data_IF_056083138291
#
_entry.id   IF_056083138291
#
_cell.length_a   1.000
_cell.length_b   1.000
_cell.length_c   1.000
_cell.angle_alpha   90.00
_cell.angle_beta   90.00
_cell.angle_gamma   90.00
#
_symmetry.space_group_name_H-M   'P 1'
#
loop_
_entity.id
_entity.type
_entity.pdbx_description
1 polymer ?
#
# COMPACT_ATOMS: atom_id res chain seq x y z
N UNK A 1 -84.46 -28.52 12.04
CA UNK A 1 -83.22 -29.15 11.48
C UNK A 1 -82.22 -28.23 11.07
N UNK A 2 -81.29 -28.10 11.75
CA UNK A 2 -79.81 -27.28 11.58
C UNK A 2 -79.15 -28.05 10.51
N UNK A 3 -77.98 -27.14 9.62
CA UNK A 3 -76.63 -27.46 8.96
C UNK A 3 -76.64 -26.53 7.94
N UNK A 4 -75.94 -25.78 8.00
CA UNK A 4 -74.12 -25.40 7.10
C UNK A 4 -73.63 -24.62 8.00
N UNK A 5 -72.56 -24.81 8.62
CA UNK A 5 -71.64 -23.89 8.82
C UNK A 5 -70.80 -23.46 7.37
N UNK A 6 -70.42 -22.08 7.61
CA UNK A 6 -69.27 -22.26 6.81
C UNK A 6 -68.42 -21.02 7.70
N UNK A 7 -66.86 -21.33 8.21
CA UNK A 7 -66.13 -21.01 8.93
C UNK A 7 -65.49 -19.83 8.34
N UNK A 8 -65.54 -18.76 8.65
CA UNK A 8 -64.30 -17.62 8.50
C UNK A 8 -63.05 -18.28 9.18
N UNK A 9 -62.38 -18.23 8.77
CA UNK A 9 -60.85 -18.75 9.30
C UNK A 9 -59.81 -17.65 9.03
N UNK A 10 -59.68 -16.12 10.09
CA UNK A 10 -58.99 -15.56 9.86
C UNK A 10 -57.66 -15.86 10.31
N UNK A 11 -56.49 -16.07 8.97
CA UNK A 11 -55.28 -15.98 9.29
C UNK A 11 -54.39 -14.70 9.35
N UNK A 12 -53.92 -14.80 10.55
CA UNK A 12 -53.29 -13.78 11.46
C UNK A 12 -51.94 -14.30 10.86
N UNK A 13 -51.68 -13.48 10.04
CA UNK A 13 -50.56 -13.60 9.68
C UNK A 13 -49.50 -12.72 10.67
N UNK A 14 -48.53 -13.73 11.71
CA UNK A 14 -47.62 -12.99 12.32
C UNK A 14 -46.66 -12.79 11.41
N UNK A 15 -46.49 -11.44 11.49
CA UNK A 15 -44.68 -11.11 10.87
C UNK A 15 -43.76 -11.05 12.36
N UNK A 16 -43.16 -12.54 12.16
CA UNK A 16 -42.10 -12.39 12.94
C UNK A 16 -41.04 -11.02 12.16
N UNK A 17 -40.68 -10.30 12.79
CA UNK A 17 -39.72 -9.41 12.37
C UNK A 17 -38.32 -10.34 12.52
N UNK A 18 -37.83 -10.69 11.88
CA UNK A 18 -36.72 -11.37 12.13
C UNK A 18 -35.62 -10.51 12.38
N UNK A 19 -35.08 -9.38 13.56
CA UNK A 19 -33.89 -9.23 13.41
C UNK A 19 -32.66 -9.80 13.29
N UNK A 20 -31.99 -8.86 12.10
CA UNK A 20 -30.82 -9.33 11.66
C UNK A 20 -30.05 -9.91 12.73
N UNK A 21 -29.49 -11.06 12.98
CA UNK A 21 -28.53 -11.30 13.64
C UNK A 21 -27.12 -10.88 13.75
N UNK A 22 -26.91 -9.98 14.70
CA UNK A 22 -25.66 -9.34 14.69
C UNK A 22 -24.54 -10.51 14.82
N UNK A 23 -23.76 -11.01 13.75
CA UNK A 23 -22.70 -11.60 13.46
C UNK A 23 -21.74 -11.02 14.41
N UNK A 24 -21.96 -11.42 15.21
CA UNK A 24 -20.22 -11.14 16.69
C UNK A 24 -19.64 -11.40 15.79
N UNK A 25 -18.02 -10.70 15.29
CA UNK A 25 -16.94 -11.05 14.85
C UNK A 25 -16.09 -11.67 15.36
N UNK A 26 -16.46 -12.49 16.32
CA UNK A 26 -15.69 -13.34 16.95
C UNK A 26 -15.21 -14.66 16.68
N UNK A 27 -15.69 -15.72 15.79
CA UNK A 27 -15.86 -16.95 14.93
C UNK A 27 -14.53 -16.46 14.10
N UNK A 28 -13.35 -16.62 14.88
CA UNK A 28 -12.15 -16.69 14.56
C UNK A 28 -11.85 -18.65 13.91
N UNK A 29 -11.49 -18.75 12.91
CA UNK A 29 -11.17 -20.06 12.67
C UNK A 29 -9.56 -20.35 13.22
N UNK A 30 -9.48 -21.07 14.06
CA UNK A 30 -8.69 -21.63 15.16
C UNK A 30 -7.44 -22.17 13.71
N UNK A 31 -6.07 -21.44 14.08
CA UNK A 31 -4.93 -21.94 12.88
C UNK A 31 -4.12 -23.06 13.73
N UNK A 32 -4.33 -24.00 13.35
CA UNK A 32 -2.92 -25.17 13.70
C UNK A 32 -1.11 -24.99 12.72
N UNK A 33 -0.31 -24.80 13.65
CA UNK A 33 0.61 -24.79 13.28
C UNK A 33 1.27 -26.08 13.14
N UNK A 34 1.36 -26.49 12.10
CA UNK A 34 2.98 -28.04 11.50
C UNK A 34 4.53 -27.18 11.15
N UNK A 35 5.43 -28.07 11.83
CA UNK A 35 6.68 -27.93 11.72
C UNK A 35 7.55 -28.47 11.32
N UNK A 36 8.36 -28.94 10.14
CA UNK A 36 8.51 -30.03 9.32
C UNK A 36 10.04 -29.78 9.44
N UNK A 37 11.16 -30.35 10.39
CA UNK A 37 12.27 -30.05 10.59
C UNK A 37 13.06 -31.11 9.63
N UNK A 38 14.06 -30.62 8.59
CA UNK A 38 14.87 -31.10 7.45
C UNK A 38 16.10 -30.92 7.85
N UNK A 39 16.83 -32.31 8.05
CA UNK A 39 18.48 -32.67 9.25
C UNK A 39 19.36 -33.02 7.47
N UNK A 40 19.90 -32.27 6.49
CA UNK A 40 20.86 -33.14 5.92
C UNK A 40 21.23 -34.08 6.27
N UNK A 41 21.83 -34.34 7.93
CA UNK A 41 21.97 -35.82 8.08
C UNK A 41 21.34 -36.04 9.74
N UNK A 42 21.11 -36.77 9.90
CA UNK A 42 20.46 -36.53 11.69
C UNK A 42 21.40 -37.16 12.46
N UNK A 43 22.23 -38.23 11.81
CA UNK A 43 23.57 -38.39 13.09
C UNK A 43 24.14 -37.16 13.48
N UNK A 44 24.45 -36.36 12.57
CA UNK A 44 24.98 -35.03 12.85
C UNK A 44 24.17 -34.17 13.59
N UNK A 45 23.14 -33.81 12.77
CA UNK A 45 22.31 -32.48 13.64
C UNK A 45 21.67 -33.01 14.83
N UNK A 46 21.52 -34.25 15.58
CA UNK A 46 20.82 -34.91 16.20
C UNK A 46 20.47 -34.01 17.47
N UNK A 47 21.87 -33.30 18.03
CA UNK A 47 21.79 -32.35 19.23
C UNK A 47 20.51 -31.01 19.12
N UNK A 48 20.83 -30.25 18.03
CA UNK A 48 20.54 -29.38 17.31
C UNK A 48 18.69 -29.77 17.08
N UNK A 49 18.59 -30.81 16.16
CA UNK A 49 17.37 -30.62 15.84
C UNK A 49 16.10 -31.35 17.11
N UNK A 50 16.76 -31.95 18.04
CA UNK A 50 16.22 -32.11 19.58
C UNK A 50 16.14 -31.28 20.57
N UNK A 51 16.96 -30.25 20.25
CA UNK A 51 16.88 -28.72 21.04
C UNK A 51 16.01 -27.80 20.36
N UNK A 52 15.85 -27.80 18.84
CA UNK A 52 15.08 -27.12 18.19
C UNK A 52 13.72 -27.75 18.77
N UNK A 53 13.46 -28.91 18.06
CA UNK A 53 12.48 -29.40 18.73
C UNK A 53 11.36 -30.01 19.57
N UNK A 54 12.17 -29.52 20.92
CA UNK A 54 11.95 -29.54 22.09
C UNK A 54 11.39 -27.75 22.09
N UNK A 55 12.28 -26.91 21.81
CA UNK A 55 11.56 -25.59 21.66
C UNK A 55 10.38 -24.99 21.18
N UNK A 56 10.11 -25.72 20.43
CA UNK A 56 9.33 -25.65 19.34
C UNK A 56 7.73 -25.99 20.03
N UNK A 57 8.12 -27.30 20.80
CA UNK A 57 6.89 -28.28 20.86
C UNK A 57 6.56 -27.37 22.67
N UNK A 58 7.52 -26.18 23.28
CA UNK A 58 7.30 -25.88 24.57
C UNK A 58 6.04 -24.40 24.03
N UNK A 59 6.58 -24.34 22.54
CA UNK A 59 5.76 -22.96 22.08
C UNK A 59 3.98 -23.52 21.83
N UNK A 60 3.63 -24.69 22.14
CA UNK A 60 2.69 -25.36 21.21
C UNK A 60 2.53 -26.02 20.25
N UNK A 61 3.44 -25.78 19.22
CA UNK A 61 3.65 -26.37 18.04
C UNK A 61 3.68 -27.40 18.04
N UNK A 62 3.21 -28.46 16.49
CA UNK A 62 3.20 -29.75 16.45
C UNK A 62 4.19 -29.70 15.29
N UNK A 63 5.78 -30.31 16.07
CA UNK A 63 7.23 -30.57 15.52
C UNK A 63 7.52 -31.83 14.83
N UNK A 64 7.92 -31.94 13.48
CA UNK A 64 7.97 -33.79 13.08
C UNK A 64 9.85 -33.24 12.73
N UNK A 65 10.57 -33.59 13.06
CA UNK A 65 12.13 -34.00 12.78
C UNK A 65 11.72 -35.21 11.37
N UNK A 66 13.03 -34.82 10.57
CA UNK A 66 13.56 -36.20 9.65
C UNK A 66 14.44 -35.51 8.80
N UNK A 67 15.01 -36.85 8.22
CA UNK A 67 16.11 -36.74 7.02
C UNK A 67 15.91 -35.50 5.87
N UNK A 68 16.81 -35.31 4.97
CA UNK A 68 16.78 -34.57 3.80
C UNK A 68 15.89 -35.83 2.92
N UNK A 69 14.67 -35.21 1.93
CA UNK A 69 14.61 -36.08 1.03
C UNK A 69 15.44 -35.39 -0.54
N UNK A 70 15.34 -36.07 -1.71
CA UNK A 70 15.37 -35.61 -3.02
C UNK A 70 14.78 -34.14 -3.53
N UNK A 71 13.62 -34.30 -3.13
CA UNK A 71 12.46 -33.72 -3.48
C UNK A 71 12.09 -32.51 -2.38
N UNK A 72 12.76 -32.34 -1.19
CA UNK A 72 12.35 -31.31 -0.53
C UNK A 72 12.66 -29.65 -0.81
N UNK A 73 11.43 -28.88 -0.10
CA UNK A 73 11.83 -27.37 -0.35
C UNK A 73 11.80 -26.58 0.99
N UNK A 74 12.24 -25.69 1.07
CA UNK A 74 12.46 -25.02 2.31
C UNK A 74 10.70 -24.22 2.04
N UNK A 75 9.93 -24.38 2.31
CA UNK A 75 8.34 -23.44 2.03
C UNK A 75 7.53 -23.54 3.05
N UNK A 76 6.67 -22.37 3.42
CA UNK A 76 5.34 -22.89 3.88
C UNK A 76 4.18 -22.89 3.05
N UNK A 77 3.46 -23.69 3.66
CA UNK A 77 2.16 -23.98 2.52
C UNK A 77 1.12 -24.11 3.50
N UNK A 78 0.01 -23.44 3.23
CA UNK A 78 -1.35 -23.63 3.90
C UNK A 78 -2.34 -24.27 3.04
N UNK A 79 -3.04 -24.64 3.83
CA UNK A 79 -4.45 -26.12 3.37
C UNK A 79 -5.63 -25.47 4.66
N UNK A 80 -6.92 -25.17 4.38
CA UNK A 80 -8.03 -24.95 4.22
C UNK A 80 -8.35 -26.35 4.84
N UNK A 81 -9.04 -26.64 6.08
CA UNK A 81 -9.22 -28.14 6.43
C UNK A 81 -10.62 -27.75 7.70
N UNK A 82 -11.79 -27.55 6.34
CA UNK A 82 -12.89 -27.16 7.32
C UNK A 82 -13.26 -25.62 7.85
N UNK A 83 -13.07 -25.67 8.97
CA UNK A 83 -13.41 -24.27 10.16
C UNK A 83 -11.55 -24.24 10.31
N UNK A 84 -10.73 -24.69 10.33
CA UNK A 84 -9.25 -24.48 10.65
C UNK A 84 -8.25 -24.52 9.55
N UNK A 85 -7.32 -23.82 9.54
CA UNK A 85 -6.26 -23.17 8.80
C UNK A 85 -5.14 -24.01 9.43
N UNK A 86 -4.40 -24.88 8.18
CA UNK A 86 -3.45 -25.58 8.63
C UNK A 86 -2.10 -25.02 7.93
N UNK A 87 -1.45 -24.67 8.57
CA UNK A 87 -0.06 -23.85 8.21
C UNK A 87 0.91 -24.87 8.22
N UNK A 88 1.61 -25.55 7.37
CA UNK A 88 3.03 -26.30 7.46
C UNK A 88 4.51 -25.54 7.05
N UNK A 89 5.28 -25.24 7.48
CA UNK A 89 6.49 -25.05 7.71
C UNK A 89 7.86 -26.02 7.33
N UNK A 90 7.99 -26.12 6.24
CA UNK A 90 9.34 -26.47 5.94
C UNK A 90 10.50 -26.20 6.22
N UNK A 91 11.07 -26.40 6.92
CA UNK A 91 12.69 -25.73 7.70
C UNK A 91 13.93 -26.71 7.33
N UNK A 92 14.67 -26.13 7.19
CA UNK A 92 15.88 -26.78 7.18
C UNK A 92 16.85 -26.38 8.52
N UNK A 93 17.60 -27.33 8.99
CA UNK A 93 18.54 -27.42 10.27
C UNK A 93 20.14 -27.43 9.43
N UNK A 94 20.62 -26.83 9.31
CA UNK A 94 21.96 -26.57 8.95
C UNK A 94 23.00 -26.93 9.75
N UNK A 95 24.28 -27.04 9.63
CA UNK A 95 25.19 -27.87 10.16
C UNK A 95 26.10 -27.13 11.66
N UNK A 96 25.53 -25.84 11.68
CA UNK A 96 25.54 -24.57 12.72
C UNK A 96 24.69 -24.65 13.57
N UNK A 97 23.52 -25.15 13.70
CA UNK A 97 22.33 -25.80 14.38
C UNK A 97 21.52 -24.40 14.09
N UNK A 98 21.18 -23.25 13.03
CA UNK A 98 20.68 -22.61 12.77
C UNK A 98 19.38 -22.90 11.51
N UNK A 99 18.31 -22.44 11.96
CA UNK A 99 16.92 -22.93 11.27
C UNK A 99 16.48 -22.02 10.09
N UNK A 100 16.65 -22.45 9.13
CA UNK A 100 16.20 -21.69 7.62
C UNK A 100 14.94 -22.37 7.67
N UNK A 101 14.38 -20.95 7.38
CA UNK A 101 12.57 -21.33 6.53
C UNK A 101 12.54 -20.21 5.69
N UNK A 102 11.51 -19.69 4.76
CA UNK A 102 11.71 -18.64 3.39
C UNK A 102 11.95 -17.51 3.85
N UNK A 103 12.87 -16.97 3.63
CA UNK A 103 13.19 -15.10 4.29
C UNK A 103 13.93 -15.05 5.38
N UNK A 104 13.98 -16.60 6.47
CA UNK A 104 14.64 -15.83 7.42
C UNK A 104 15.31 -17.07 7.88
N UNK A 105 16.56 -16.87 8.79
CA UNK A 105 17.45 -17.68 9.61
C UNK A 105 17.07 -17.55 11.09
N UNK A 106 16.98 -18.46 11.65
CA UNK A 106 17.19 -17.98 13.64
C UNK A 106 18.07 -19.41 14.21
N UNK A 107 17.92 -18.52 15.07
CA UNK A 107 19.39 -18.91 16.23
C UNK A 107 18.65 -19.65 17.45
N UNK A 108 19.18 -20.53 18.30
CA UNK A 108 18.15 -20.85 19.13
C UNK A 108 19.10 -20.13 20.70
N UNK A 109 19.94 -18.96 20.41
CA UNK A 109 19.83 -18.18 21.29
C UNK A 109 19.04 -17.31 21.29
N UNK A 110 18.09 -16.85 20.05
CA UNK A 110 17.73 -15.55 19.73
C UNK A 110 16.20 -15.87 19.74
N UNK A 111 15.38 -16.23 20.80
CA UNK A 111 14.18 -17.35 20.91
C UNK A 111 13.02 -16.64 21.22
N UNK A 112 13.04 -14.92 20.80
CA UNK A 112 12.08 -14.05 20.95
C UNK A 112 12.07 -14.13 19.14
N UNK A 113 12.62 -14.06 18.39
CA UNK A 113 12.60 -13.59 17.16
C UNK A 113 11.72 -14.38 16.35
N UNK A 114 11.68 -16.12 16.52
CA UNK A 114 11.30 -17.08 15.88
C UNK A 114 10.03 -17.50 16.56
N UNK A 115 9.73 -17.07 18.24
CA UNK A 115 8.61 -16.97 18.30
C UNK A 115 7.22 -15.51 18.16
N UNK A 116 8.46 -14.45 17.69
CA UNK A 116 7.43 -13.93 16.98
C UNK A 116 6.87 -14.39 15.32
N UNK A 117 7.67 -14.58 14.65
CA UNK A 117 7.63 -15.03 13.87
C UNK A 117 6.42 -16.24 13.38
N UNK A 118 6.54 -17.49 14.49
CA UNK A 118 5.26 -18.55 14.67
C UNK A 118 4.13 -17.93 14.82
N UNK A 119 3.41 -16.57 15.52
CA UNK A 119 2.78 -15.66 15.84
C UNK A 119 2.28 -15.47 14.85
N UNK A 120 2.90 -14.55 13.77
CA UNK A 120 2.56 -14.11 12.70
C UNK A 120 2.24 -14.95 11.92
N UNK A 121 2.58 -16.27 12.02
CA UNK A 121 2.46 -17.13 10.83
C UNK A 121 0.92 -17.80 11.52
N UNK A 122 0.73 -18.07 12.79
CA UNK A 122 -0.74 -18.52 13.25
C UNK A 122 -1.95 -16.55 12.81
N UNK A 123 -0.92 -15.86 12.34
CA UNK A 123 -2.14 -14.66 12.23
C UNK A 123 -2.66 -14.48 10.90
N UNK A 124 -1.16 -14.45 10.04
CA UNK A 124 -1.00 -13.91 8.83
C UNK A 124 -0.94 -15.03 7.41
N UNK A 125 -0.66 -16.35 8.13
CA UNK A 125 -0.92 -17.52 7.17
C UNK A 125 0.49 -18.03 6.45
N UNK A 126 0.90 -18.71 5.60
CA UNK A 126 1.62 -19.13 4.95
C UNK A 126 2.91 -17.87 4.35
N UNK A 127 2.29 -16.66 4.08
CA UNK A 127 3.34 -15.53 3.46
C UNK A 127 3.41 -14.58 4.60
N UNK A 128 3.38 -15.40 5.71
CA UNK A 128 4.51 -14.52 7.19
C UNK A 128 3.45 -12.93 7.22
N UNK A 129 3.96 -11.98 7.73
CA UNK A 129 3.23 -10.81 8.70
C UNK A 129 3.98 -10.18 6.97
N UNK A 130 2.92 -9.04 6.98
CA UNK A 130 3.37 -7.98 5.86
C UNK A 130 5.00 -7.42 5.96
N UNK A 131 5.27 -7.52 7.20
CA UNK A 131 6.91 -6.45 7.84
C UNK A 131 8.07 -7.43 7.46
N UNK A 132 7.89 -8.55 6.89
CA UNK A 132 8.78 -10.10 6.40
C UNK A 132 8.82 -9.70 5.02
N UNK A 133 7.97 -9.88 4.12
CA UNK A 133 7.51 -9.78 2.60
C UNK A 133 8.12 -8.78 1.81
N UNK A 134 8.74 -8.32 0.41
CA UNK A 134 8.72 -6.74 -0.22
C UNK A 134 7.55 -6.43 0.01
N UNK A 135 7.75 -5.10 -0.17
CA UNK A 135 6.78 -3.71 -0.31
C UNK A 135 5.33 -4.19 -0.19
N UNK A 136 4.55 -4.20 1.45
CA UNK A 136 3.15 -4.20 1.29
C UNK A 136 2.90 -6.06 1.80
N UNK A 137 4.01 -6.66 1.68
CA UNK A 137 3.06 -8.19 2.67
C UNK A 137 3.01 -8.59 0.47
N UNK A 138 3.15 -8.32 -0.25
CA UNK A 138 2.39 -8.95 -1.31
C UNK A 138 4.12 -8.99 -2.51
N UNK A 139 4.05 -10.93 -2.45
CA UNK A 139 5.07 -11.46 -3.43
C UNK A 139 4.94 -10.56 -4.79
N UNK A 140 5.99 -11.05 -5.66
CA UNK A 140 5.77 -9.48 -6.95
C UNK A 140 4.72 -10.18 -8.43
N UNK A 141 4.25 -11.30 -8.09
CA UNK A 141 3.05 -11.38 -9.39
C UNK A 141 1.66 -11.05 -8.89
N UNK A 142 1.84 -11.03 -7.14
CA UNK A 142 0.42 -10.67 -6.77
C UNK A 142 0.52 -8.56 -6.98
N UNK A 143 1.82 -8.37 -6.28
CA UNK A 143 2.35 -6.94 -6.84
C UNK A 143 1.68 -6.10 -8.42
N UNK A 144 2.01 -7.09 -9.26
CA UNK A 144 1.84 -7.01 -10.81
C UNK A 144 0.85 -6.75 -11.27
N UNK A 145 0.09 -7.72 -10.56
CA UNK A 145 -1.69 -7.56 -10.73
C UNK A 145 -2.31 -6.47 -10.08
N UNK A 146 -1.93 -6.49 -8.92
CA UNK A 146 -2.33 -5.00 -8.44
C UNK A 146 -1.53 -3.80 -8.89
N UNK A 147 -0.54 -3.33 -9.44
CA UNK A 147 0.41 -2.55 -10.35
C UNK A 147 -0.51 -2.84 -11.29
N UNK A 148 -1.15 -3.73 -12.70
CA UNK A 148 -1.87 -3.56 -13.58
C UNK A 148 -2.96 -3.02 -13.19
N UNK A 149 -4.07 -3.67 -12.08
CA UNK A 149 -5.24 -3.03 -12.22
C UNK A 149 -5.47 -1.67 -11.62
N UNK A 150 -4.48 -0.96 -11.23
CA UNK A 150 -4.64 0.30 -11.25
C UNK A 150 -3.70 1.64 -11.97
N UNK A 151 -3.42 1.18 -12.85
CA UNK A 151 -2.66 1.48 -14.10
C UNK A 151 -3.99 1.86 -15.10
N UNK A 152 -4.88 1.92 -15.14
CA UNK A 152 -6.51 2.86 -15.74
C UNK A 152 -6.18 4.39 -15.86
N UNK A 153 -6.51 4.81 -16.34
CA UNK A 153 -6.35 6.39 -16.66
C UNK A 153 -7.42 6.96 -15.73
N UNK A 154 -7.65 7.91 -15.21
CA UNK A 154 -8.77 8.26 -14.47
C UNK A 154 -9.16 9.72 -15.75
N UNK A 155 -10.51 9.40 -16.05
CA UNK A 155 -10.93 10.07 -17.40
C UNK A 155 -11.68 11.25 -16.91
N UNK A 156 -12.09 12.09 -15.41
CA UNK A 156 -12.53 12.73 -15.28
C UNK A 156 -11.61 13.83 -14.63
N UNK A 157 -11.38 15.25 -15.09
CA UNK A 157 -10.94 15.89 -14.36
C UNK A 157 -11.36 16.36 -12.59
N UNK A 158 -10.79 15.90 -11.54
CA UNK A 158 -11.21 16.01 -10.12
C UNK A 158 -10.17 17.36 -9.81
N UNK A 159 -9.57 18.55 -10.38
CA UNK A 159 -9.45 20.02 -9.24
C UNK A 159 -10.50 20.35 -9.40
N UNK A 160 -10.53 21.23 -8.68
CA UNK A 160 -11.79 22.19 -7.88
C UNK A 160 -12.90 21.23 -7.41
N UNK A 161 -12.96 19.90 -7.54
CA UNK A 161 -14.10 19.09 -7.23
C UNK A 161 -13.78 19.02 -5.45
N UNK A 162 -15.09 18.52 -4.84
CA UNK A 162 -14.64 18.78 -3.30
C UNK A 162 -13.99 17.04 -2.70
N UNK A 163 -13.05 17.00 -1.76
CA UNK A 163 -12.22 15.92 -2.05
C UNK A 163 -13.10 14.34 -1.21
N UNK A 164 -14.58 15.01 -1.26
CA UNK A 164 -15.22 13.58 -1.01
C UNK A 164 -16.25 12.89 -2.11
N UNK A 165 -16.49 14.03 -3.12
CA UNK A 165 -16.62 13.61 -4.35
C UNK A 165 -15.51 13.11 -5.27
N UNK A 166 -14.37 13.69 -5.00
CA UNK A 166 -12.98 13.02 -5.80
C UNK A 166 -12.65 11.76 -5.41
N UNK A 167 -12.95 11.49 -4.25
CA UNK A 167 -12.76 9.79 -4.09
C UNK A 167 -13.80 8.61 -4.07
N UNK A 168 -14.82 9.42 -4.68
CA UNK A 168 -16.16 8.77 -4.92
C UNK A 168 -16.01 8.47 -6.58
N UNK A 169 -15.27 9.43 -7.45
CA UNK A 169 -14.60 9.04 -8.41
C UNK A 169 -13.39 8.19 -9.06
N UNK A 170 -12.60 8.40 -7.71
CA UNK A 170 -11.68 7.45 -7.47
C UNK A 170 -11.54 6.02 -7.01
N UNK A 171 -13.01 5.49 -7.06
CA UNK A 171 -13.06 4.35 -6.20
C UNK A 171 -12.39 3.22 -7.57
N UNK A 172 -11.49 2.36 -6.65
CA UNK A 172 -10.37 1.33 -7.33
C UNK A 172 -11.62 -0.32 -8.19
N UNK A 173 -10.83 -0.50 -9.24
CA UNK A 173 -12.05 -1.74 -9.74
C UNK A 173 -11.81 -2.71 -9.00
N UNK A 174 -13.35 -3.22 -8.73
CA UNK A 174 -13.63 -4.40 -7.86
C UNK A 174 -12.43 -5.42 -8.57
N UNK A 175 -12.03 -6.47 -7.61
CA UNK A 175 -12.61 -6.78 -6.27
C UNK A 175 -11.82 -5.84 -5.35
N UNK A 176 -11.45 -5.03 -5.56
CA UNK A 176 -9.91 -4.00 -4.78
C UNK A 176 -11.24 -3.20 -3.88
N UNK A 177 -11.07 -2.50 -2.31
CA UNK A 177 -12.17 -2.02 -2.33
C UNK A 177 -10.71 -1.08 -1.28
N UNK A 178 -11.83 0.28 -1.11
CA UNK A 178 -10.99 1.36 -0.85
C UNK A 178 -11.77 1.74 0.39
N UNK A 179 -10.64 1.51 1.98
CA UNK A 179 -11.41 1.96 3.30
C UNK A 179 -10.37 2.67 3.86
N UNK A 180 -11.07 3.22 4.39
CA UNK A 180 -9.96 4.55 5.46
C UNK A 180 -9.93 3.93 6.82
N UNK A 181 -8.82 3.52 7.37
CA UNK A 181 -8.77 3.50 9.22
C UNK A 181 -9.69 4.99 9.69
N UNK A 182 -9.83 5.08 11.18
CA UNK A 182 -10.34 5.84 11.74
C UNK A 182 -10.02 7.24 11.91
N UNK A 183 -8.65 7.24 12.22
CA UNK A 183 -7.89 8.51 12.25
C UNK A 183 -7.88 9.03 10.75
N UNK A 184 -7.83 8.33 9.71
CA UNK A 184 -8.09 8.89 8.64
C UNK A 184 -9.49 9.56 8.52
N UNK A 185 -10.53 8.47 8.63
CA UNK A 185 -12.12 8.96 8.66
C UNK A 185 -12.50 10.18 9.16
N UNK A 186 -11.44 10.61 10.36
CA UNK A 186 -11.78 11.77 10.76
C UNK A 186 -11.49 13.25 10.63
N UNK A 187 -9.91 12.93 9.54
CA UNK A 187 -9.66 14.02 8.86
C UNK A 187 -10.48 14.32 7.43
N UNK A 188 -10.77 12.87 6.46
CA UNK A 188 -11.96 13.01 5.62
C UNK A 188 -12.66 13.51 5.55
N UNK A 189 -13.94 13.09 7.11
CA UNK A 189 -14.74 14.03 7.54
C UNK A 189 -14.82 15.48 7.53
N UNK A 190 -13.56 15.89 8.05
CA UNK A 190 -13.38 17.86 8.29
C UNK A 190 -12.36 18.06 7.03
N UNK A 191 -12.40 17.38 6.65
CA UNK A 191 -11.85 18.24 4.67
C UNK A 191 -12.45 17.59 3.50
N UNK A 192 -13.94 16.89 4.05
CA UNK A 192 -14.39 16.18 2.64
C UNK A 192 -14.91 17.78 1.70
N UNK A 193 -15.05 18.78 2.06
CA UNK A 193 -15.65 19.53 1.42
C UNK A 193 -14.41 20.66 0.80
N UNK A 194 -13.39 20.33 1.35
CA UNK A 194 -11.86 21.17 1.08
C UNK A 194 -12.20 21.09 -0.63
N UNK A 195 -11.35 21.74 -1.63
CA UNK A 195 -11.36 21.06 -2.97
C UNK A 195 -10.02 20.86 -2.97
N UNK A 196 -10.04 19.72 -4.37
CA UNK A 196 -8.65 18.99 -4.58
C UNK A 196 -8.13 20.20 -5.64
N UNK A 197 -6.95 20.69 -5.33
CA UNK A 197 -6.71 21.88 -6.01
C UNK A 197 -4.98 21.46 -6.79
N UNK A 198 -4.50 20.33 -6.67
CA UNK A 198 -4.25 20.08 -8.38
C UNK A 198 -4.71 18.96 -9.28
N UNK A 199 -4.56 18.37 -10.79
CA UNK A 199 -4.91 18.52 -11.47
C UNK A 199 -4.59 16.58 -11.43
N UNK A 200 -4.88 15.57 -11.81
CA UNK A 200 -4.97 14.07 -11.73
C UNK A 200 -5.67 13.45 -13.07
N UNK A 201 -6.32 14.21 -13.97
CA UNK A 201 -6.95 13.43 -14.82
C UNK A 201 -5.92 13.24 -15.60
N UNK A 202 -6.29 11.78 -16.53
CA UNK A 202 -4.73 11.07 -17.13
C UNK A 202 -4.18 10.19 -16.23
N UNK A 203 -3.84 10.70 -15.55
CA UNK A 203 -3.24 9.76 -14.46
C UNK A 203 -3.61 8.64 -14.26
N UNK A 204 -2.42 7.54 -14.09
CA UNK A 204 -3.39 5.94 -13.49
C UNK A 204 -4.38 6.13 -12.14
N UNK A 205 -4.93 5.70 -11.69
CA UNK A 205 -5.70 5.46 -10.60
C UNK A 205 -4.81 5.40 -9.26
N UNK A 206 -4.13 4.77 -9.43
CA UNK A 206 -3.20 4.40 -8.34
C UNK A 206 -2.36 5.83 -7.71
N UNK A 207 -1.69 6.54 -8.64
CA UNK A 207 -1.17 7.16 -8.78
C UNK A 207 -2.02 8.62 -8.31
N UNK A 208 -3.08 8.70 -9.14
CA UNK A 208 -4.05 10.10 -8.86
C UNK A 208 -4.85 9.66 -7.53
N UNK A 209 -4.97 8.55 -7.49
CA UNK A 209 -5.52 8.26 -5.23
C UNK A 209 -4.56 9.39 -4.95
N UNK A 210 -3.24 8.68 -5.08
CA UNK A 210 -1.67 9.05 -3.72
C UNK A 210 -1.58 10.34 -4.28
N UNK A 211 -1.71 10.83 -5.42
CA UNK A 211 -1.94 12.49 -5.65
C UNK A 211 -2.80 13.69 -4.83
N UNK A 212 -4.23 12.69 -5.10
CA UNK A 212 -5.37 13.39 -4.40
C UNK A 212 -5.44 13.41 -2.79
N UNK A 213 -4.81 12.32 -2.62
CA UNK A 213 -4.63 12.15 -0.93
C UNK A 213 -3.60 12.62 -0.44
N UNK A 214 -2.77 12.66 -0.54
CA UNK A 214 -1.10 13.85 -0.46
C UNK A 214 -1.79 15.30 0.10
N UNK A 215 -2.41 15.70 -1.11
CA UNK A 215 -3.01 17.68 -0.60
C UNK A 215 -3.73 17.31 0.91
N UNK A 216 -3.71 16.49 1.08
CA UNK A 216 -4.84 16.56 2.51
C UNK A 216 -3.83 15.73 3.58
N UNK A 217 -2.66 15.47 3.42
CA UNK A 217 -2.17 14.66 4.36
C UNK A 217 -2.18 13.29 4.76
N UNK A 218 -2.98 12.79 3.87
CA UNK A 218 -3.84 11.08 3.68
C UNK A 218 -2.35 10.44 2.92
N UNK A 219 -2.31 9.19 3.42
CA UNK A 219 -1.62 8.39 1.63
C UNK A 219 -2.71 6.97 1.71
N UNK A 220 -2.37 5.80 1.35
CA UNK A 220 -3.17 4.62 1.18
C UNK A 220 -1.66 3.78 0.98
N UNK A 221 -1.94 2.36 1.46
CA UNK A 221 -1.23 1.32 1.10
C UNK A 221 -2.06 0.04 0.75
N UNK A 222 -1.53 -0.71 -0.36
CA UNK A 222 -2.27 -2.17 -0.03
C UNK A 222 -2.08 -2.64 1.22
N UNK A 223 -3.40 -3.64 1.95
CA UNK A 223 -2.90 -4.49 2.80
C UNK A 223 -3.80 -5.80 2.45
N UNK A 224 -3.34 -6.83 2.82
CA UNK A 224 -3.65 -8.09 2.56
C UNK A 224 -4.46 -8.39 3.82
N UNK A 225 -5.57 -8.67 3.44
CA UNK A 225 -7.09 -9.87 4.20
C UNK A 225 -6.84 -10.69 4.81
N UNK A 226 -6.87 -11.59 6.09
CA UNK A 226 -6.83 -12.81 6.02
C UNK A 226 -7.45 -13.36 5.44
N UNK A 227 -8.41 -13.27 4.42
CA UNK A 227 -8.77 -14.12 3.20
C UNK A 227 -8.10 -13.64 2.03
N UNK A 228 -7.36 -13.53 2.33
CA UNK A 228 -5.91 -13.29 0.90
C UNK A 228 -6.45 -12.50 -0.24
N UNK A 229 -7.49 -11.08 0.24
CA UNK A 229 -7.74 -10.34 -0.51
C UNK A 229 -6.55 -9.48 -0.44
N UNK A 230 -6.87 -8.42 -1.55
CA UNK A 230 -5.96 -6.89 -0.95
C UNK A 230 -7.15 -5.65 -1.12
N UNK A 231 -6.79 -4.88 0.38
CA UNK A 231 -7.80 -3.51 0.46
C UNK A 231 -6.82 -2.71 0.03
N UNK A 232 -7.37 -1.87 -0.48
CA UNK A 232 -6.72 -0.40 -0.23
C UNK A 232 -6.78 0.44 0.92
N UNK A 233 -5.84 0.71 1.87
CA UNK A 233 -6.18 1.29 3.15
C UNK A 233 -5.78 2.75 3.14
N UNK A 234 -6.42 3.77 3.72
CA UNK A 234 -6.48 5.10 3.62
C UNK A 234 -5.88 5.46 5.08
N UNK A 235 -4.96 6.27 5.09
CA UNK A 235 -4.28 6.42 6.98
C UNK A 235 -3.90 7.98 6.67
N UNK A 236 -3.45 8.52 7.13
CA UNK A 236 -2.34 9.83 8.09
C UNK A 236 -1.38 9.60 7.40
N UNK A 237 -0.54 10.26 6.34
CA UNK A 237 0.71 10.08 5.50
C UNK A 237 1.44 9.86 6.69
N UNK A 238 1.59 10.82 7.88
CA UNK A 238 2.83 10.43 9.14
C UNK A 238 2.66 9.36 10.07
N UNK A 239 1.78 7.81 9.76
CA UNK A 239 0.92 7.38 10.31
C UNK A 239 1.88 5.95 9.19
N UNK A 240 2.11 6.26 7.91
CA UNK A 240 1.89 5.14 6.98
C UNK A 240 3.72 5.07 6.61
N UNK A 241 4.18 3.68 7.09
CA UNK A 241 5.75 3.54 6.30
C UNK A 241 4.93 2.92 4.81
N UNK A 242 5.91 3.58 3.82
CA UNK A 242 5.66 2.79 2.63
C UNK A 242 4.57 3.32 2.19
N UNK A 243 3.65 4.39 2.10
CA UNK A 243 2.91 4.99 1.21
C UNK A 243 2.84 4.24 -0.13
N UNK A 244 1.68 4.22 -1.26
CA UNK A 244 1.58 3.99 -2.14
C UNK A 244 2.13 5.31 -3.12
N UNK A 245 3.11 5.39 -3.64
CA UNK A 245 3.59 6.92 -4.23
C UNK A 245 2.91 7.38 -5.24
N UNK A 246 3.10 8.62 -5.33
CA UNK A 246 2.73 9.92 -5.71
C UNK A 246 3.79 9.82 -6.92
N UNK A 247 3.31 8.35 -7.78
CA UNK A 247 4.00 7.49 -8.70
C UNK A 247 5.23 7.09 -8.80
N UNK A 248 5.87 6.86 -9.49
CA UNK A 248 6.88 5.45 -9.18
C UNK A 248 8.34 6.56 -9.27
N UNK A 249 9.37 6.06 -9.47
CA UNK A 249 11.34 6.24 -9.02
C UNK A 249 11.21 5.81 -11.11
N UNK A 250 11.71 6.77 -11.78
CA UNK A 250 11.98 6.84 -13.33
C UNK A 250 13.47 6.03 -13.35
N UNK A 251 13.54 4.65 -14.25
CA UNK A 251 14.91 4.42 -14.40
C UNK A 251 15.69 5.52 -14.72
N UNK A 252 16.96 5.47 -13.80
CA UNK A 252 18.28 7.07 -13.70
C UNK A 252 18.84 6.78 -15.29
N UNK A 253 18.95 6.02 -16.38
CA UNK A 253 19.30 5.03 -17.07
C UNK A 253 18.28 5.97 -18.50
N UNK A 254 17.30 6.20 -18.27
CA UNK A 254 16.00 6.72 -19.13
C UNK A 254 16.24 8.26 -19.61
N UNK A 255 16.89 8.99 -20.51
CA UNK A 255 16.72 10.27 -20.44
C UNK A 255 15.47 11.30 -20.80
N UNK A 256 15.31 11.91 -19.15
CA UNK A 256 14.17 12.51 -19.29
C UNK A 256 13.65 13.12 -19.77
N UNK A 257 14.05 13.66 -21.35
CA UNK A 257 13.63 14.11 -21.98
C UNK A 257 12.64 13.44 -22.79
N UNK A 258 12.59 11.72 -22.87
CA UNK A 258 11.78 10.76 -23.69
C UNK A 258 10.66 10.60 -22.63
N UNK A 259 10.89 10.52 -20.99
CA UNK A 259 9.58 10.67 -20.18
C UNK A 259 9.08 11.92 -20.09
N UNK A 260 8.94 12.87 -20.74
CA UNK A 260 8.41 14.40 -20.29
C UNK A 260 8.79 15.16 -21.59
N UNK A 261 8.89 14.98 -22.82
CA UNK A 261 9.39 15.89 -23.93
C UNK A 261 8.97 17.21 -23.81
N UNK A 262 7.63 17.50 -23.92
CA UNK A 262 7.01 19.13 -23.55
C UNK A 262 7.53 19.46 -22.55
N UNK A 263 8.29 19.43 -21.13
CA UNK A 263 9.33 19.65 -20.04
C UNK A 263 9.99 19.86 -20.82
N UNK A 264 11.14 19.56 -21.68
CA UNK A 264 12.23 19.79 -22.31
C UNK A 264 12.26 20.47 -23.72
N UNK A 265 11.29 20.89 -24.16
CA UNK A 265 11.09 21.89 -24.90
C UNK A 265 11.35 23.41 -24.80
N UNK A 266 12.76 23.69 -25.67
CA UNK A 266 13.10 25.08 -25.62
C UNK A 266 11.75 26.16 -25.95
N UNK A 267 11.19 27.06 -25.25
CA UNK A 267 10.82 28.43 -25.24
C UNK A 267 11.03 29.28 -25.15
N UNK A 268 10.74 30.62 -25.59
CA UNK A 268 11.41 32.38 -24.97
C UNK A 268 10.22 32.59 -24.24
N UNK A 269 10.67 32.29 -22.78
CA UNK A 269 9.23 32.34 -21.74
C UNK A 269 9.98 33.35 -20.70
N UNK A 270 9.05 33.75 -19.51
CA UNK A 270 9.59 34.22 -18.27
C UNK A 270 8.04 34.69 -17.33
N UNK A 271 8.47 34.87 -16.52
CA UNK A 271 7.41 34.85 -15.42
C UNK A 271 8.23 35.94 -14.14
N UNK A 272 7.05 37.46 -14.23
CA UNK A 272 7.82 38.15 -13.45
C UNK A 272 6.35 38.55 -12.19
N UNK A 273 6.41 38.43 -10.59
CA UNK A 273 6.20 39.14 -9.69
C UNK A 273 4.39 38.33 -9.96
N UNK A 274 4.22 36.98 -10.43
CA UNK A 274 3.35 35.94 -10.21
C UNK A 274 3.36 35.21 -9.30
N UNK A 275 2.51 34.57 -8.87
CA UNK A 275 2.18 33.54 -8.04
C UNK A 275 2.91 32.35 -7.88
N UNK A 276 3.61 31.51 -7.21
CA UNK A 276 3.88 30.38 -8.09
C UNK A 276 3.21 29.35 -8.15
N UNK A 277 2.01 28.93 -7.55
CA UNK A 277 1.40 28.50 -7.73
C UNK A 277 0.62 28.35 -9.34
N UNK A 278 0.22 29.92 -9.63
CA UNK A 278 -0.05 30.13 -10.93
C UNK A 278 1.04 29.52 -11.94
N UNK A 279 2.51 29.54 -11.96
CA UNK A 279 3.50 29.30 -12.46
C UNK A 279 3.37 27.91 -12.41
N UNK A 280 3.14 26.99 -11.27
CA UNK A 280 3.23 25.18 -11.73
C UNK A 280 2.10 25.03 -12.21
N UNK A 281 0.88 26.18 -11.98
CA UNK A 281 -0.76 25.37 -13.07
C UNK A 281 -0.34 25.67 -14.75
N UNK A 282 0.64 26.80 -14.66
CA UNK A 282 0.73 27.20 -16.03
C UNK A 282 1.83 26.03 -16.79
N UNK A 283 2.86 25.70 -16.16
CA UNK A 283 3.66 24.79 -16.71
C UNK A 283 2.66 23.65 -16.56
N UNK A 284 2.05 23.11 -16.18
CA UNK A 284 1.37 21.82 -16.08
C UNK A 284 0.57 21.52 -17.43
N UNK A 285 -0.44 22.94 -17.53
CA UNK A 285 -1.21 22.84 -18.54
C UNK A 285 -0.19 23.24 -19.66
N UNK A 286 0.89 24.35 -19.89
CA UNK A 286 2.10 23.86 -21.36
C UNK A 286 2.02 22.55 -21.67
N UNK A 287 3.20 21.98 -20.94
CA UNK A 287 4.01 20.47 -20.62
C UNK A 287 2.87 19.58 -20.66
N UNK A 288 1.47 19.75 -20.78
CA UNK A 288 0.33 18.15 -20.49
C UNK A 288 0.80 17.32 -19.41
N UNK A 289 2.03 18.00 -18.77
CA UNK A 289 2.98 17.13 -17.59
C UNK A 289 2.04 17.04 -16.00
N UNK A 290 1.12 16.62 -15.09
CA UNK A 290 0.52 16.81 -14.45
C UNK A 290 2.15 16.96 -13.01
N UNK A 291 1.71 18.63 -12.24
CA UNK A 291 2.23 18.45 -10.89
C UNK A 291 1.43 18.26 -10.03
N UNK A 292 2.03 17.41 -9.12
CA UNK A 292 1.36 17.58 -7.54
C UNK A 292 2.14 17.81 -6.54
N UNK A 293 1.38 18.57 -5.63
CA UNK A 293 2.11 19.48 -4.38
C UNK A 293 1.63 19.19 -3.46
N UNK A 294 2.62 18.52 -2.53
CA UNK A 294 2.62 18.08 -1.08
C UNK A 294 2.31 19.21 0.24
N UNK A 295 1.05 19.83 -0.08
CA UNK A 295 0.39 21.25 0.19
C UNK A 295 0.41 21.30 1.82
N UNK A 296 0.41 19.77 2.58
CA UNK A 296 0.70 19.85 3.94
C UNK A 296 1.75 19.76 4.72
N UNK A 297 3.15 19.38 3.97
CA UNK A 297 4.51 19.31 3.90
C UNK A 297 5.01 20.72 3.84
N UNK A 298 4.59 21.73 2.66
CA UNK A 298 4.75 23.15 2.12
C UNK A 298 4.04 23.64 3.50
N UNK A 299 2.70 23.39 4.04
CA UNK A 299 2.47 24.44 5.15
C UNK A 299 3.40 23.90 6.52
N UNK A 300 3.24 22.60 6.78
CA UNK A 300 4.06 22.53 8.01
C UNK A 300 5.79 23.16 7.95
N UNK A 301 6.23 23.80 6.54
CA UNK A 301 7.37 23.98 6.92
C UNK A 301 7.38 25.88 6.60
N UNK A 302 6.14 25.95 6.75
CA UNK A 302 5.79 27.54 6.08
C UNK A 302 6.41 28.19 4.86
N UNK A 303 6.33 27.21 3.87
CA UNK A 303 6.66 28.00 2.78
C UNK A 303 4.83 27.94 2.67
N UNK A 304 4.52 29.41 1.83
CA UNK A 304 3.62 29.98 0.83
C UNK A 304 4.07 29.87 -0.61
N UNK A 305 2.86 29.22 -0.88
CA UNK A 305 2.65 28.94 -2.78
C UNK A 305 2.40 29.89 -3.17
N UNK A 306 1.71 31.16 -2.44
CA UNK A 306 1.31 32.57 -2.88
C UNK A 306 2.43 33.00 -3.04
N UNK A 307 3.48 32.97 -2.85
CA UNK A 307 4.47 34.02 -2.71
C UNK A 307 4.67 34.25 -4.24
N UNK A 308 5.32 35.28 -4.61
CA UNK A 308 5.88 35.75 -6.08
C UNK A 308 6.64 35.18 -6.20
N UNK A 309 7.04 34.23 -7.42
CA UNK A 309 7.94 33.95 -8.32
C UNK A 309 8.65 34.52 -9.60
N UNK A 310 9.77 34.91 -9.65
CA UNK A 310 10.29 35.43 -10.79
C UNK A 310 11.45 34.35 -11.75
N UNK A 311 10.93 34.31 -12.92
CA UNK A 311 12.12 34.06 -13.60
C UNK A 311 12.32 34.98 -15.08
N UNK A 312 13.61 35.20 -15.81
CA UNK A 312 13.81 36.22 -16.65
C UNK A 312 13.43 35.54 -17.70
N UNK A 313 12.85 36.51 -18.81
CA UNK A 313 12.56 36.42 -19.74
C UNK A 313 13.50 36.16 -20.59
N UNK A 314 13.77 34.92 -21.66
CA UNK A 314 14.59 33.85 -22.07
C UNK A 314 14.13 33.10 -22.79
N UNK A 315 15.38 32.27 -23.97
CA UNK A 315 15.19 31.12 -24.42
C UNK A 315 15.64 30.22 -23.37
N UNK A 316 14.89 29.10 -22.98
CA UNK A 316 15.01 28.29 -22.06
C UNK A 316 14.09 26.88 -21.73
N UNK A 317 14.32 25.70 -21.65
CA UNK A 317 12.98 24.79 -21.28
C UNK A 317 12.18 24.80 -19.97
N UNK A 318 10.94 24.11 -19.90
CA UNK A 318 10.45 24.23 -18.93
C UNK A 318 10.75 23.54 -17.66
N UNK A 319 11.23 22.75 -17.76
CA UNK A 319 11.95 21.84 -16.93
C UNK A 319 13.03 22.76 -15.65
N UNK A 320 13.28 23.63 -16.46
CA UNK A 320 14.84 24.82 -15.88
C UNK A 320 13.88 26.09 -15.33
N UNK A 321 13.04 26.18 -15.83
CA UNK A 321 11.76 26.99 -15.33
C UNK A 321 11.20 26.52 -14.00
N UNK A 322 10.75 25.18 -14.14
CA UNK A 322 10.45 24.53 -12.68
C UNK A 322 11.42 24.34 -11.72
N UNK A 323 12.65 24.25 -12.03
CA UNK A 323 13.66 23.90 -11.34
C UNK A 323 14.00 25.30 -10.69
N UNK A 324 13.93 26.66 -11.62
CA UNK A 324 14.18 27.79 -10.81
C UNK A 324 13.39 28.08 -9.78
N UNK A 325 11.42 28.49 -10.18
CA UNK A 325 10.50 28.51 -9.46
C UNK A 325 10.71 27.49 -7.75
N UNK A 326 10.24 26.58 -8.23
CA UNK A 326 10.33 25.58 -6.76
C UNK A 326 11.68 26.33 -5.99
N UNK A 327 13.10 26.23 -6.36
CA UNK A 327 14.02 26.51 -5.62
C UNK A 327 14.06 27.96 -4.72
N UNK A 328 13.18 28.71 -5.46
CA UNK A 328 13.16 30.23 -4.66
C UNK A 328 12.22 29.91 -3.41
N UNK A 329 11.13 28.64 -3.13
CA UNK A 329 10.91 28.53 -1.98
C UNK A 329 11.30 27.81 -1.24
N UNK A 330 12.81 26.70 -1.24
CA UNK A 330 12.77 26.36 -0.53
C UNK A 330 12.54 24.27 -0.98
N UNK A 331 11.37 24.68 -2.20
CA UNK A 331 11.24 23.13 -2.54
C UNK A 331 12.00 22.94 -3.49
N UNK A 332 12.00 21.20 -3.77
CA UNK A 332 12.31 20.15 -4.64
C UNK A 332 11.49 19.77 -5.40
N UNK A 333 11.66 19.38 -6.96
CA UNK A 333 10.79 18.68 -7.85
C UNK A 333 11.64 17.47 -8.26
N UNK A 334 10.97 16.47 -8.09
CA UNK A 334 10.78 14.86 -8.84
C UNK A 334 10.70 14.27 -9.97
N UNK A 335 10.71 14.22 -11.27
CA UNK A 335 9.90 13.71 -12.20
C UNK A 335 10.02 11.92 -12.04
N UNK A 336 8.63 11.53 -12.05
CA UNK A 336 8.17 10.37 -11.96
C UNK A 336 7.12 9.44 -13.09
N UNK A 337 7.10 8.24 -12.79
CA UNK A 337 6.19 8.08 -14.20
C UNK A 337 4.78 7.44 -13.06
N UNK A 338 3.82 7.37 -13.69
CA UNK A 338 2.46 6.54 -13.00
C UNK A 338 2.46 4.89 -13.83
N UNK A 339 2.13 4.42 -12.63
CA UNK A 339 1.22 2.91 -13.21
C UNK A 339 0.95 2.16 -14.67
N UNK A 340 1.14 3.54 -15.52
CA UNK A 340 0.58 3.50 -17.24
C UNK A 340 1.69 4.12 -17.94
N UNK A 341 3.16 4.43 -17.03
CA UNK A 341 4.07 5.18 -17.56
C UNK A 341 4.04 6.44 -17.84
N UNK A 342 3.10 7.28 -17.69
CA UNK A 342 2.66 8.61 -17.91
C UNK A 342 3.43 9.64 -16.80
N UNK A 343 3.86 10.35 -17.22
CA UNK A 343 4.76 11.39 -16.70
C UNK A 343 3.80 12.22 -15.34
N UNK A 344 4.41 12.54 -14.27
CA UNK A 344 4.05 12.87 -13.53
C UNK A 344 5.47 14.06 -12.75
N UNK A 345 4.78 15.21 -12.09
CA UNK A 345 5.74 15.97 -11.44
C UNK A 345 5.72 16.06 -9.93
N UNK A 346 6.32 15.36 -8.87
CA UNK A 346 5.93 15.78 -7.60
C UNK A 346 7.14 16.99 -7.00
N UNK A 347 6.17 17.93 -6.55
CA UNK A 347 6.58 19.07 -5.58
C UNK A 347 6.34 18.87 -4.40
N UNK A 348 7.75 18.52 -3.43
CA UNK A 348 7.84 18.99 -2.07
C UNK A 348 8.85 19.63 -1.57
N UNK A 349 8.78 20.01 -0.23
CA UNK A 349 9.75 20.93 0.51
C UNK A 349 11.02 19.88 0.29
N UNK A 350 12.39 21.13 0.12
CA UNK A 350 13.80 19.74 -0.07
C UNK A 350 14.27 19.36 1.34
N UNK A 351 14.50 18.20 1.01
CA UNK A 351 15.15 17.37 2.66
C UNK A 351 16.77 16.88 2.30
N UNK A 352 17.55 17.97 3.15
CA UNK A 352 18.70 17.59 3.10
C UNK A 352 19.36 16.19 3.70
N UNK A 353 19.61 15.47 2.83
CA UNK A 353 20.25 14.05 2.84
C UNK A 353 21.09 14.47 3.74
N UNK A 354 20.95 13.62 4.77
CA UNK A 354 22.19 13.74 6.22
C UNK A 354 22.81 12.46 6.03
N UNK A 355 24.15 12.57 6.34
CA UNK A 355 25.32 11.80 5.75
C UNK A 355 25.25 10.34 6.34
N UNK A 356 24.62 10.35 7.30
CA UNK A 356 23.98 8.90 7.94
C UNK A 356 23.55 7.91 7.38
N UNK A 357 22.58 7.78 6.26
CA UNK A 357 21.72 7.64 5.52
C UNK A 357 22.53 6.60 4.04
N UNK A 358 23.88 6.35 4.35
CA UNK A 358 24.62 5.92 3.05
C UNK A 358 25.31 4.23 3.37
#
# INVERSE_FOLDING_TARGET
>A
MARLLLLCLLLFTASTRTLPAQTDPALRGEVLLELELIAPRLGINQLNAQRWGTFLRDQGEIVRVRERLASDKIEVTEHSRGTFRLVKVYAELDRDGKLHVPGHVFELNKPEEITAWLKELKTYGAQGSPEGQPLWGLGAPRFKELYASLAKPVEVPLQGQPLDEALKALQPPEPLRLKSERSAADLLLKQGRTLVADEVQGLSQGTALAGVLIQFGLGFRPVRTPENEIELVIEPLSNLTDPWPVGWDIDPLTPRNQIAPELYEIVQTGFEGIPREQVLQEIARKTKTPIIINRPACAAREIDLMSLANYPSKRTGWALILQGVVRQAGLTHSLRHDEGGRPVIVVAPFEPVSPESR
#
